data_IF_277290863605
#
_entry.id   IF_277290863605
#
_cell.length_a   1.000
_cell.length_b   1.000
_cell.length_c   1.000
_cell.angle_alpha   90.00
_cell.angle_beta   90.00
_cell.angle_gamma   90.00
#
_symmetry.space_group_name_H-M   'P 1'
#
loop_
_entity.id
_entity.type
_entity.pdbx_description
1 polymer ?
#
# COMPACT_ATOMS: atom_id res chain seq x y z
N UNK A 1 39.07 -21.76 -15.69
CA UNK A 1 38.37 -21.90 -14.75
C UNK A 1 37.02 -21.02 -14.70
N UNK A 2 35.83 -21.43 -15.66
CA UNK A 2 34.92 -20.57 -16.19
C UNK A 2 33.96 -20.78 -15.40
N UNK A 3 33.81 -19.60 -14.59
CA UNK A 3 32.58 -19.14 -13.60
C UNK A 3 31.25 -18.71 -14.17
N UNK A 4 30.73 -19.78 -14.16
CA UNK A 4 29.20 -19.58 -14.94
C UNK A 4 28.80 -18.89 -13.78
N UNK A 5 28.59 -17.52 -14.30
CA UNK A 5 27.50 -16.65 -13.79
C UNK A 5 26.18 -17.46 -13.71
N UNK A 6 25.20 -17.68 -13.16
CA UNK A 6 23.96 -17.69 -12.93
C UNK A 6 23.41 -16.71 -12.62
N UNK A 7 22.80 -16.23 -14.19
CA UNK A 7 21.98 -14.90 -14.28
C UNK A 7 21.25 -14.99 -13.56
N UNK A 8 20.25 -14.31 -12.81
CA UNK A 8 19.11 -14.20 -12.15
C UNK A 8 17.92 -14.27 -13.51
N UNK A 9 16.57 -15.10 -13.04
CA UNK A 9 15.26 -15.36 -13.63
C UNK A 9 14.10 -14.84 -12.93
N UNK A 10 14.20 -14.77 -11.46
CA UNK A 10 13.07 -14.72 -11.07
C UNK A 10 13.16 -13.51 -10.51
N UNK A 11 11.83 -13.11 -10.37
CA UNK A 11 11.04 -11.71 -10.49
C UNK A 11 11.35 -11.32 -8.56
N UNK A 12 12.11 -10.38 -8.18
CA UNK A 12 11.64 -9.86 -6.40
C UNK A 12 10.52 -9.94 -6.07
N UNK A 13 10.33 -9.52 -4.48
CA UNK A 13 8.93 -10.27 -3.95
C UNK A 13 8.73 -8.60 -2.60
N UNK A 14 7.83 -7.92 -3.23
CA UNK A 14 7.16 -6.67 -2.38
C UNK A 14 6.33 -6.99 -1.14
N UNK A 15 6.78 -6.51 0.31
CA UNK A 15 6.05 -6.94 0.53
C UNK A 15 5.43 -5.35 1.44
N UNK A 16 4.31 -5.23 1.89
CA UNK A 16 3.73 -4.49 2.58
C UNK A 16 3.61 -4.44 4.02
N UNK A 17 4.17 -2.99 4.67
CA UNK A 17 3.64 -3.04 5.99
C UNK A 17 3.14 -1.73 6.10
N UNK A 18 2.40 -1.97 7.65
CA UNK A 18 1.71 -0.61 8.10
C UNK A 18 2.50 -0.40 9.80
N UNK A 19 2.71 0.77 9.62
CA UNK A 19 3.77 1.22 10.30
C UNK A 19 2.91 1.69 11.92
N UNK A 20 2.24 2.89 11.58
CA UNK A 20 1.14 3.48 12.18
C UNK A 20 -0.72 3.33 11.27
N UNK A 21 -1.42 3.72 12.50
CA UNK A 21 -2.59 3.65 12.08
C UNK A 21 -3.71 2.96 13.45
N UNK A 22 -4.91 3.00 13.61
CA UNK A 22 -5.59 2.71 14.59
C UNK A 22 -6.53 2.00 13.59
N UNK A 23 -6.81 0.89 13.74
CA UNK A 23 -7.89 -0.08 13.14
C UNK A 23 -9.17 0.82 13.90
N UNK A 24 -10.31 0.75 13.01
CA UNK A 24 -11.33 0.80 13.62
C UNK A 24 -12.41 -0.30 13.01
N UNK A 25 -13.91 -0.10 12.99
CA UNK A 25 -14.73 -1.11 12.34
C UNK A 25 -14.59 -1.06 10.99
N UNK A 26 -15.01 -2.46 10.13
CA UNK A 26 -15.65 -2.93 9.06
C UNK A 26 -13.77 -2.79 8.38
N UNK A 27 -12.94 -2.41 8.73
CA UNK A 27 -11.42 -2.34 8.09
C UNK A 27 -11.15 -0.90 7.58
N UNK A 28 -11.85 0.29 8.50
CA UNK A 28 -11.59 1.18 8.55
C UNK A 28 -10.73 1.68 9.35
N UNK A 29 -9.99 2.74 9.07
CA UNK A 29 -9.01 3.25 9.72
C UNK A 29 -9.09 4.44 10.32
N UNK A 30 -9.11 4.39 11.64
CA UNK A 30 -9.15 6.22 13.11
C UNK A 30 -8.34 6.87 12.29
N UNK A 31 -6.83 6.59 12.18
CA UNK A 31 -6.22 7.87 11.96
C UNK A 31 -5.12 7.21 11.24
N UNK A 32 -4.17 8.19 10.49
CA UNK A 32 -3.80 7.60 9.04
C UNK A 32 -2.48 6.82 9.18
N UNK A 33 -2.89 5.91 8.16
CA UNK A 33 -2.08 4.69 8.11
C UNK A 33 -0.64 5.34 7.71
N UNK A 34 0.46 4.79 7.77
CA UNK A 34 1.80 4.95 7.49
C UNK A 34 2.43 3.60 6.50
N UNK A 35 2.54 3.63 5.27
CA UNK A 35 3.44 2.47 4.79
C UNK A 35 4.59 2.35 4.38
N UNK A 36 4.99 1.25 4.22
CA UNK A 36 6.68 0.93 4.81
C UNK A 36 6.09 -0.17 3.31
N UNK A 37 6.95 -0.17 2.47
CA UNK A 37 7.17 -1.32 1.15
C UNK A 37 8.75 -1.59 1.46
N UNK A 38 8.79 -3.18 1.16
CA UNK A 38 9.88 -3.75 1.37
C UNK A 38 10.21 -4.51 0.67
N UNK A 39 11.47 -4.95 -0.28
CA UNK A 39 11.86 -6.22 -1.34
C UNK A 39 12.76 -7.41 -0.49
N UNK A 40 12.47 -8.25 -0.84
CA UNK A 40 13.56 -9.42 -0.17
C UNK A 40 15.26 -9.65 -0.92
N UNK A 41 15.18 -8.52 -2.10
CA UNK A 41 16.63 -8.44 -2.85
C UNK A 41 16.49 -7.11 -3.38
N UNK A 42 17.71 -6.53 -4.06
CA UNK A 42 17.70 -5.15 -4.50
C UNK A 42 16.92 -4.94 -5.45
N UNK A 43 16.30 -4.51 -5.86
CA UNK A 43 15.31 -3.88 -6.15
C UNK A 43 14.18 -2.22 -6.51
N UNK A 44 13.89 -1.82 -7.79
CA UNK A 44 13.43 -0.55 -8.01
C UNK A 44 11.65 -0.87 -7.64
N UNK A 45 11.13 -0.41 -6.33
CA UNK A 45 9.87 -0.56 -6.29
C UNK A 45 8.71 0.96 -7.22
N UNK A 46 7.57 0.15 -7.19
CA UNK A 46 6.74 1.29 -7.70
C UNK A 46 5.18 0.97 -6.80
N UNK A 47 4.85 1.66 -6.67
CA UNK A 47 3.31 2.17 -6.33
C UNK A 47 2.15 3.06 -7.48
N UNK A 48 1.14 2.68 -7.15
CA UNK A 48 -0.05 3.56 -7.76
C UNK A 48 -1.34 3.62 -6.47
N UNK A 49 -1.74 4.66 -6.57
CA UNK A 49 -3.45 4.67 -5.94
C UNK A 49 -4.42 4.67 -7.46
N UNK A 50 -5.44 3.37 -6.92
CA UNK A 50 -6.73 2.95 -7.89
C UNK A 50 -6.07 3.32 -9.83
N UNK A 51 -6.51 3.43 -10.50
CA UNK A 51 -5.87 4.37 -11.72
C UNK A 51 -5.09 5.18 -11.96
N UNK A 52 -4.20 5.61 -11.02
CA UNK A 52 -3.26 6.84 -10.76
C UNK A 52 -1.64 6.69 -11.50
N UNK A 53 -0.79 6.96 -11.96
CA UNK A 53 0.34 6.84 -12.57
C UNK A 53 1.05 5.88 -11.67
N UNK A 54 2.29 5.30 -11.85
CA UNK A 54 3.21 4.78 -11.17
C UNK A 54 4.21 5.47 -10.60
N UNK A 55 4.52 5.69 -9.22
CA UNK A 55 5.35 6.10 -8.54
C UNK A 55 6.40 5.44 -8.05
N UNK A 56 7.58 5.83 -7.98
CA UNK A 56 8.75 5.15 -7.62
C UNK A 56 8.67 5.34 -5.64
N UNK A 57 9.06 4.16 -5.55
CA UNK A 57 8.83 4.44 -3.92
C UNK A 57 10.13 4.77 -3.09
N UNK A 58 10.31 5.84 -2.66
CA UNK A 58 11.67 6.22 -2.08
C UNK A 58 11.94 6.50 -0.62
N UNK A 59 10.82 6.29 0.16
CA UNK A 59 10.59 6.30 1.18
C UNK A 59 8.83 6.15 2.05
N UNK A 60 8.71 5.96 3.11
CA UNK A 60 7.51 6.03 3.68
C UNK A 60 6.13 6.89 3.00
N UNK A 61 4.85 6.23 2.99
CA UNK A 61 3.90 7.28 2.56
C UNK A 61 2.56 7.14 3.22
N UNK A 62 1.71 8.38 3.19
CA UNK A 62 0.71 7.85 3.88
C UNK A 62 -0.37 7.49 3.10
N UNK A 63 -1.76 6.92 3.71
CA UNK A 63 -2.86 6.41 2.85
C UNK A 63 -3.56 7.74 2.55
N UNK A 64 -4.09 7.80 1.26
CA UNK A 64 -5.04 9.32 0.81
C UNK A 64 -6.34 9.01 1.98
N UNK A 65 -7.20 9.63 1.84
CA UNK A 65 -8.88 9.76 2.45
C UNK A 65 -9.37 8.92 1.67
N UNK A 66 -10.39 7.80 1.92
CA UNK A 66 -11.58 7.53 1.13
C UNK A 66 -10.89 6.12 1.52
N UNK A 67 -11.67 5.04 0.38
CA UNK A 67 -11.65 4.07 -0.14
C UNK A 67 -10.51 3.41 -0.87
N UNK A 68 -9.19 3.09 -1.21
CA UNK A 68 -8.73 2.83 -2.50
C UNK A 68 -7.49 1.94 -2.27
N UNK A 69 -7.39 1.60 -3.39
CA UNK A 69 -6.71 -0.01 -3.35
C UNK A 69 -4.85 0.85 -3.62
N UNK A 70 -4.32 0.06 -3.40
CA UNK A 70 -3.04 0.15 -3.45
C UNK A 70 -2.06 -1.05 -4.64
N UNK A 71 -1.28 -0.51 -5.60
CA UNK A 71 -0.80 -1.52 -6.36
C UNK A 71 0.44 -1.43 -6.32
N UNK A 72 0.76 -1.98 -6.62
CA UNK A 72 2.80 -2.30 -6.01
C UNK A 72 3.44 -3.48 -6.99
N UNK A 73 4.34 -3.53 -6.69
CA UNK A 73 5.38 -4.16 -7.88
C UNK A 73 6.98 -3.58 -7.53
N UNK A 74 8.12 -4.40 -7.81
CA UNK A 74 9.30 -4.41 -7.98
C UNK A 74 9.65 -4.89 -8.90
N UNK A 75 11.12 -4.27 -9.86
CA UNK A 75 11.85 -4.64 -10.90
C UNK A 75 13.25 -5.23 -9.99
N UNK A 76 13.87 -6.22 -10.47
CA UNK A 76 15.04 -5.87 -9.98
C UNK A 76 16.33 -5.15 -10.64
N UNK A 77 17.47 -5.74 -10.61
CA UNK A 77 19.18 -5.34 -11.27
C UNK A 77 19.21 -6.05 -12.54
N UNK A 78 18.11 -6.92 -12.73
CA UNK A 78 18.53 -8.03 -14.13
C UNK A 78 17.08 -7.96 -14.91
N UNK A 79 16.33 -7.06 -14.60
CA UNK A 79 14.96 -6.69 -15.16
C UNK A 79 13.76 -7.40 -15.13
N UNK A 80 14.22 -8.44 -13.99
CA UNK A 80 12.89 -9.41 -13.76
C UNK A 80 11.80 -8.73 -12.96
N UNK A 81 10.50 -8.53 -13.77
CA UNK A 81 9.24 -7.88 -12.88
C UNK A 81 8.46 -8.41 -12.41
N UNK A 82 7.88 -8.29 -10.96
CA UNK A 82 6.91 -9.47 -10.21
C UNK A 82 5.55 -8.73 -10.74
N UNK A 83 5.06 -9.82 -10.32
CA UNK A 83 3.57 -9.26 -10.56
C UNK A 83 3.14 -8.68 -9.59
N UNK A 84 1.99 -7.41 -10.12
CA UNK A 84 1.07 -6.62 -9.31
C UNK A 84 0.78 -6.98 -7.98
N UNK A 85 0.80 -6.56 -6.88
CA UNK A 85 0.32 -7.27 -5.86
C UNK A 85 -0.78 -5.70 -5.68
N UNK A 86 -1.71 -6.38 -4.67
CA UNK A 86 -2.42 -5.01 -4.36
C UNK A 86 -3.37 -5.33 -3.23
N UNK A 87 -3.52 -3.99 -2.47
CA UNK A 87 -4.22 -3.73 -0.70
C UNK A 87 -4.73 -3.10 -1.23
N UNK A 88 -6.34 -3.10 -0.59
CA UNK A 88 -7.25 -2.24 0.08
C UNK A 88 -7.41 -1.77 1.35
N UNK A 89 -7.31 -0.32 1.28
CA UNK A 89 -7.10 0.63 2.55
C UNK A 89 -8.80 1.40 2.17
N UNK A 90 -8.96 1.74 3.79
CA UNK A 90 -9.94 2.32 4.18
C UNK A 90 -9.94 3.31 5.35
N UNK A 91 -9.42 4.75 4.86
CA UNK A 91 -9.30 5.66 6.14
C UNK A 91 -9.93 7.13 5.90
N UNK A 92 -10.90 7.57 6.96
CA UNK A 92 -11.00 9.01 7.04
C UNK A 92 -10.46 9.69 8.63
N UNK A 93 -10.57 11.03 8.28
CA UNK A 93 -10.62 11.52 9.76
C UNK A 93 -11.69 11.66 10.58
N UNK A 94 -11.32 11.56 11.59
CA UNK A 94 -12.65 11.45 12.61
C UNK A 94 -13.28 12.55 12.68
N UNK A 95 -13.19 13.76 12.13
CA UNK A 95 -14.07 14.41 11.88
C UNK A 95 -14.72 14.94 10.75
N UNK A 96 -15.23 13.67 9.97
CA UNK A 96 -16.33 13.21 9.04
C UNK A 96 -17.42 11.67 9.30
N UNK A 97 -16.45 10.96 10.59
CA UNK A 97 -17.31 10.03 10.83
C UNK A 97 -18.34 10.60 11.91
N UNK A 98 -18.23 11.79 12.51
CA UNK A 98 -18.82 12.39 13.30
C UNK A 98 -20.16 13.33 12.65
N UNK A 99 -20.34 13.14 11.30
CA UNK A 99 -20.95 13.78 10.50
C UNK A 99 -21.84 12.65 9.37
N UNK A 100 -21.66 11.57 9.84
CA UNK A 100 -22.78 10.25 9.13
C UNK A 100 -24.14 10.58 10.35
N UNK A 101 -25.09 11.05 9.56
CA UNK A 101 -26.50 11.23 10.57
C UNK A 101 -26.98 10.23 11.09
N UNK A 102 -26.77 9.46 12.53
CA UNK A 102 -27.14 8.75 13.22
C UNK A 102 -28.54 8.84 13.43
N UNK A 103 -29.40 8.25 12.60
CA UNK A 103 -31.01 8.10 13.00
C UNK A 103 -31.74 8.59 14.07
N UNK A 104 -32.27 10.32 14.22
CA UNK A 104 -32.77 10.82 15.03
C UNK A 104 -33.95 10.38 15.35
N UNK A 105 -33.90 9.69 16.50
CA UNK A 105 -35.16 9.19 17.28
C UNK A 105 -35.92 10.41 18.07
N UNK A 106 -36.65 11.08 17.12
CA UNK A 106 -37.29 12.11 18.34
C UNK A 106 -37.98 11.31 19.38
N UNK A 107 -38.03 11.99 20.28
CA UNK A 107 -39.02 11.49 21.92
C UNK A 107 -40.37 12.44 21.38
N UNK A 108 -41.18 11.51 22.17
CA UNK A 108 -42.51 12.06 22.13
C UNK A 108 -42.39 13.23 23.12
#
# INVERSE_FOLDING_TARGET
MDYVTIRDTLPPVTSIRILNGTEGENGWYLSQPLINLSTDEPARTFYRWDSGEDVEYTGEFEVPEGVHSLYYYSIDLYGNVERERQSIFRWSPPSRMARSPGTGRRPL
#
